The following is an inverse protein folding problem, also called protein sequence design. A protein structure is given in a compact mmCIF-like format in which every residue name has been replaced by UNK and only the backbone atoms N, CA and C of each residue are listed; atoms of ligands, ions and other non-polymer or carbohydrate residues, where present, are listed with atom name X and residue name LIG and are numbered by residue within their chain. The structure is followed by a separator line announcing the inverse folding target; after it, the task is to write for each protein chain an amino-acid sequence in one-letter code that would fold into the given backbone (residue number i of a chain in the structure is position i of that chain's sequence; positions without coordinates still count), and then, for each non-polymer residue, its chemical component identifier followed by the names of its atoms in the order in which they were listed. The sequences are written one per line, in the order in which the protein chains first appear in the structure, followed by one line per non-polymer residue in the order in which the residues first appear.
data_IF_018381483760
#
_entry.id   IF_018381483760
#
_cell.length_a   1.000
_cell.length_b   1.000
_cell.length_c   1.000
_cell.angle_alpha   90.00
_cell.angle_beta   90.00
_cell.angle_gamma   90.00
#
_symmetry.space_group_name_H-M   'P 1'
#
loop_
_entity.id
_entity.type
_entity.pdbx_description
1 polymer ?
#
# COMPACT_ATOMS: atom_id res chain seq x y z
N UNK A 1 1.14 -15.85 -34.82
CA UNK A 1 1.20 -16.03 -33.45
C UNK A 1 0.23 -16.89 -32.83
N UNK A 2 0.78 -18.17 -32.60
CA UNK A 2 -0.08 -18.58 -31.69
C UNK A 2 -0.60 -18.30 -30.29
N UNK A 3 -1.86 -17.33 -30.25
CA UNK A 3 -2.26 -16.83 -28.48
C UNK A 3 -2.85 -17.97 -28.02
N UNK A 4 -2.11 -18.20 -27.02
CA UNK A 4 -2.04 -19.09 -26.32
C UNK A 4 -3.40 -19.69 -25.63
N UNK A 5 -4.24 -20.30 -25.43
CA UNK A 5 -5.72 -20.70 -24.94
C UNK A 5 -5.80 -20.97 -23.72
N UNK A 6 -4.85 -19.58 -22.95
CA UNK A 6 -5.31 -19.11 -21.52
C UNK A 6 -6.35 -18.06 -21.79
N UNK A 7 -7.53 -18.41 -21.37
CA UNK A 7 -8.48 -17.66 -20.73
C UNK A 7 -8.06 -16.22 -19.44
N UNK A 8 -7.43 -15.66 -19.61
CA UNK A 8 -6.82 -14.01 -18.88
C UNK A 8 -8.13 -14.07 -18.39
N UNK A 9 -9.48 -13.81 -18.98
CA UNK A 9 -10.51 -12.93 -18.20
C UNK A 9 -11.04 -13.37 -16.87
N UNK A 10 -10.38 -14.52 -16.49
CA UNK A 10 -10.59 -15.25 -15.52
C UNK A 10 -9.86 -15.27 -14.07
N UNK A 11 -9.15 -14.67 -14.50
CA UNK A 11 -7.64 -14.04 -13.65
C UNK A 11 -8.09 -13.41 -12.37
N UNK A 12 -7.36 -13.94 -11.12
CA UNK A 12 -7.94 -13.12 -9.78
C UNK A 12 -7.21 -11.69 -10.08
N UNK A 13 -7.91 -10.67 -9.39
CA UNK A 13 -7.46 -8.97 -9.31
C UNK A 13 -5.71 -9.09 -8.70
N UNK A 14 -5.18 -8.79 -9.66
CA UNK A 14 -3.51 -8.41 -9.27
C UNK A 14 -3.44 -7.50 -8.95
N UNK A 15 -2.64 -7.14 -7.75
CA UNK A 15 -2.18 -5.95 -6.80
C UNK A 15 -0.81 -5.55 -6.90
N UNK A 16 0.04 -4.40 -7.63
CA UNK A 16 0.85 -4.57 -7.23
C UNK A 16 1.11 -3.23 -6.22
N UNK A 17 1.61 -3.66 -5.64
CA UNK A 17 1.56 -2.18 -3.78
C UNK A 17 3.09 -1.74 -4.15
N UNK A 18 3.58 -0.62 -4.51
CA UNK A 18 4.89 0.54 -4.06
C UNK A 18 4.79 0.92 -2.66
N UNK A 19 5.45 0.65 -1.91
CA UNK A 19 5.96 1.51 -0.62
C UNK A 19 6.74 2.21 -0.95
N UNK A 20 6.72 3.65 -0.50
CA UNK A 20 7.87 4.60 -1.14
C UNK A 20 8.25 6.02 0.26
N UNK A 21 9.30 5.59 0.54
CA UNK A 21 9.40 6.65 1.75
C UNK A 21 9.79 8.21 1.81
N UNK A 22 9.63 8.59 0.31
CA UNK A 22 9.41 9.98 -0.40
C UNK A 22 8.50 10.40 -1.22
N UNK A 23 7.70 11.40 -1.69
CA UNK A 23 7.24 12.32 -2.18
C UNK A 23 7.42 11.88 -4.13
N UNK A 24 6.78 11.30 -4.34
CA UNK A 24 7.21 11.51 -6.11
C UNK A 24 5.94 11.74 -6.81
N UNK A 25 4.79 11.54 -6.57
CA UNK A 25 3.56 12.26 -7.61
C UNK A 25 3.10 12.95 -6.96
N UNK A 26 2.42 13.86 -7.49
CA UNK A 26 2.04 15.18 -7.50
C UNK A 26 0.94 15.23 -7.31
N UNK A 27 0.01 14.29 -5.79
CA UNK A 27 -0.87 13.96 -5.26
C UNK A 27 -1.02 14.61 -3.69
N UNK A 28 -1.70 15.08 -3.34
CA UNK A 28 -2.18 15.44 -1.73
C UNK A 28 -2.27 13.94 -1.19
N UNK A 29 -2.68 13.17 -1.27
CA UNK A 29 -3.01 11.88 -0.68
C UNK A 29 -1.89 10.80 -0.42
N UNK A 30 -1.41 10.12 0.96
CA UNK A 30 -0.62 9.24 0.34
C UNK A 30 -0.98 7.97 -0.18
N UNK A 31 -2.12 7.59 -0.65
CA UNK A 31 -2.38 6.41 -1.02
C UNK A 31 -2.95 6.98 -2.55
N UNK A 32 -2.34 6.38 -3.93
CA UNK A 32 -2.88 6.30 -4.96
C UNK A 32 -3.45 5.15 -5.64
N UNK A 33 -4.38 4.88 -6.10
CA UNK A 33 -4.69 3.89 -7.20
C UNK A 33 -4.60 4.22 -8.39
N UNK A 34 -3.68 3.42 -9.18
CA UNK A 34 -3.74 3.53 -10.94
C UNK A 34 -3.70 2.10 -11.72
N UNK A 35 -4.26 2.14 -12.87
CA UNK A 35 -4.37 1.24 -13.70
C UNK A 35 -3.78 1.25 -14.98
N UNK A 36 -3.47 0.20 -15.72
CA UNK A 36 -2.55 0.65 -16.90
C UNK A 36 -3.95 0.96 -18.03
N UNK A 37 -3.44 1.58 -19.16
CA UNK A 37 -3.94 3.02 -19.76
C UNK A 37 -3.18 2.59 -21.15
N UNK A 38 -3.65 2.78 -22.80
CA UNK A 38 -3.46 2.57 -23.73
C UNK A 38 -2.67 4.04 -23.94
N UNK A 39 -2.22 4.06 -25.10
CA UNK A 39 -1.58 5.71 -25.48
C UNK A 39 -3.19 6.58 -26.01
N UNK A 40 -4.20 5.85 -25.76
CA UNK A 40 -5.37 7.03 -26.18
C UNK A 40 -6.40 6.69 -24.76
N UNK A 41 -5.56 6.29 -24.12
CA UNK A 41 -6.20 5.78 -22.58
C UNK A 41 -7.56 4.86 -22.16
N UNK A 42 -7.01 4.27 -22.85
CA UNK A 42 -8.18 2.85 -22.52
C UNK A 42 -7.75 1.73 -21.77
N UNK A 43 -8.61 1.71 -21.11
CA UNK A 43 -7.74 0.41 -20.01
C UNK A 43 -7.55 -0.49 -20.38
N UNK A 44 -6.39 -0.67 -20.56
CA UNK A 44 -5.90 -2.27 -20.71
C UNK A 44 -6.34 -3.34 -20.36
N UNK A 45 -6.58 -3.09 -19.10
CA UNK A 45 -7.12 -4.34 -17.82
C UNK A 45 -7.24 -3.85 -16.91
N UNK A 46 -8.27 -4.22 -16.48
CA UNK A 46 -8.83 -4.17 -15.55
C UNK A 46 -8.87 -5.00 -14.11
N UNK A 47 -7.89 -6.03 -14.10
CA UNK A 47 -7.38 -7.37 -13.13
C UNK A 47 -6.26 -6.62 -12.86
N UNK A 48 -5.60 -5.97 -13.31
CA UNK A 48 -4.08 -5.10 -12.71
C UNK A 48 -4.38 -3.56 -12.01
N UNK A 49 -3.96 -3.88 -10.58
CA UNK A 49 -4.30 -2.14 -10.11
C UNK A 49 -2.57 -2.28 -9.08
N UNK A 50 -2.30 -1.04 -9.66
CA UNK A 50 -1.11 -0.42 -9.10
C UNK A 50 -1.38 0.64 -7.79
N UNK A 51 -1.35 0.63 -6.66
CA UNK A 51 -1.00 1.13 -5.53
C UNK A 51 -0.09 1.89 -4.97
N UNK A 52 0.28 2.74 -4.80
CA UNK A 52 1.78 2.93 -4.52
C UNK A 52 0.91 4.19 -3.45
N UNK A 53 1.95 4.12 -2.20
CA UNK A 53 1.99 4.54 -0.39
C UNK A 53 2.97 5.46 -0.52
N UNK A 54 3.03 6.89 -0.42
CA UNK A 54 4.12 7.40 -0.26
C UNK A 54 4.10 7.91 1.36
N UNK A 55 4.75 7.73 1.99
CA UNK A 55 4.97 7.80 3.59
C UNK A 55 4.89 8.89 4.42
N UNK A 56 5.62 9.39 2.99
CA UNK A 56 6.05 11.15 3.57
C UNK A 56 4.80 11.92 3.31
N UNK A 57 3.63 11.34 3.15
CA UNK A 57 2.60 12.21 2.81
C UNK A 57 1.47 11.61 4.08
N UNK A 58 2.10 10.64 5.00
CA UNK A 58 1.24 10.18 5.77
C UNK A 58 1.61 10.78 7.19
N UNK A 59 0.46 11.99 7.51
CA UNK A 59 0.72 12.80 8.86
C UNK A 59 -0.44 12.67 9.72
N UNK A 60 -0.79 11.28 10.12
CA UNK A 60 -1.81 11.22 10.97
C UNK A 60 -0.57 11.30 12.20
N UNK A 61 -1.31 11.58 13.15
CA UNK A 61 -0.76 11.48 14.58
C UNK A 61 -1.34 9.83 15.35
N UNK A 62 -0.87 9.46 16.66
CA UNK A 62 -0.92 8.15 17.08
C UNK A 62 -2.68 8.00 17.14
N UNK A 63 -3.43 9.26 17.62
CA UNK A 63 -4.50 9.57 18.06
C UNK A 63 -5.76 9.66 16.88
N UNK A 64 -4.82 9.59 15.78
CA UNK A 64 -5.75 9.99 14.51
C UNK A 64 -5.68 8.72 13.92
N UNK A 65 -4.98 7.50 14.35
CA UNK A 65 -4.76 6.09 13.59
C UNK A 65 -6.02 5.52 14.12
N UNK A 66 -7.27 5.37 13.11
CA UNK A 66 -8.22 4.04 13.33
C UNK A 66 -8.29 3.04 12.08
N UNK A 67 -7.40 2.78 11.35
CA UNK A 67 -7.88 1.96 10.18
C UNK A 67 -6.41 0.59 10.63
N UNK A 68 -6.22 -0.34 10.07
CA UNK A 68 -4.91 -1.37 9.94
C UNK A 68 -4.33 -1.16 9.30
N UNK A 69 -4.77 -0.12 7.60
CA UNK A 69 -3.64 0.49 7.01
C UNK A 69 -3.04 1.76 7.50
N UNK A 70 -3.75 2.55 8.60
CA UNK A 70 -2.95 3.59 9.17
C UNK A 70 -2.00 2.48 9.99
N UNK A 71 -2.09 1.71 10.52
CA UNK A 71 -1.50 1.14 11.89
C UNK A 71 -0.07 0.91 10.94
N UNK A 72 -0.34 0.33 9.59
CA UNK A 72 0.75 -0.46 9.49
C UNK A 72 1.72 0.43 8.75
N UNK A 73 1.05 1.60 7.97
CA UNK A 73 1.76 2.55 7.57
C UNK A 73 2.51 3.62 8.62
N UNK A 74 1.73 3.95 9.80
CA UNK A 74 2.67 4.53 10.71
C UNK A 74 3.51 3.50 10.91
N UNK A 75 3.12 2.45 11.50
CA UNK A 75 4.18 1.38 11.22
C UNK A 75 5.47 1.49 10.63
N UNK A 76 5.59 1.92 9.45
CA UNK A 76 6.51 1.55 8.31
C UNK A 76 7.45 3.06 8.53
N UNK A 77 6.52 3.82 8.90
CA UNK A 77 7.02 5.03 8.80
C UNK A 77 8.12 5.82 10.15
N UNK A 78 7.73 5.08 11.13
CA UNK A 78 8.21 5.53 12.36
C UNK A 78 9.09 4.31 13.03
N UNK A 79 9.31 2.90 12.27
CA UNK A 79 10.30 1.75 13.02
C UNK A 79 11.75 1.84 12.65
N UNK A 80 11.98 2.76 11.39
CA UNK A 80 13.20 3.20 10.39
C UNK A 80 13.77 4.28 11.20
N UNK A 81 13.16 5.07 12.01
CA UNK A 81 13.47 6.82 12.60
C UNK A 81 14.08 6.77 14.15
N UNK A 82 13.98 5.72 14.78
CA UNK A 82 14.34 5.74 16.02
C UNK A 82 13.68 4.32 16.99
N UNK A 83 14.59 4.10 17.99
CA UNK A 83 14.13 2.91 19.01
C UNK A 83 13.29 3.76 20.07
N UNK A 84 12.15 3.18 19.58
CA UNK A 84 10.77 3.67 20.74
C UNK A 84 11.23 3.49 22.26
N UNK A 85 11.41 4.40 23.04
CA UNK A 85 11.31 4.42 24.26
C UNK A 85 9.90 4.30 24.65
N UNK A 86 8.75 4.02 24.02
CA UNK A 86 7.38 4.12 24.38
C UNK A 86 6.54 3.33 22.93
N UNK A 87 6.28 1.84 22.91
CA UNK A 87 5.46 1.69 21.31
C UNK A 87 3.68 2.64 21.83
N UNK A 88 3.51 2.68 20.83
CA UNK A 88 2.19 2.92 20.51
C UNK A 88 1.46 1.93 20.86
N UNK A 89 -0.33 2.19 22.03
CA UNK A 89 -0.86 1.08 21.98
C UNK A 89 -1.43 0.25 21.32
N UNK A 90 -1.68 0.66 20.13
CA UNK A 90 -2.12 -0.97 19.01
C UNK A 90 -0.99 -1.62 18.61
N UNK A 91 0.08 -1.14 18.81
CA UNK A 91 1.46 -2.24 18.86
C UNK A 91 1.50 -3.25 19.74
N UNK A 92 0.41 -4.23 20.06
CA UNK A 92 -0.06 -4.89 21.31
C UNK A 92 0.81 -6.00 21.01
N UNK A 93 0.93 -7.33 21.71
CA UNK A 93 1.35 -8.49 21.24
C UNK A 93 0.64 -8.90 20.35
N UNK A 94 -0.67 -8.86 20.36
CA UNK A 94 -1.73 -10.21 19.38
C UNK A 94 -1.11 -9.32 17.98
N UNK A 95 -1.67 -8.04 18.07
CA UNK A 95 -1.61 -7.38 16.19
C UNK A 95 -0.01 -7.39 16.14
N UNK A 96 0.95 -7.50 16.84
CA UNK A 96 2.45 -7.97 16.08
C UNK A 96 2.53 -9.30 15.72
N UNK A 97 1.60 -10.84 16.34
CA UNK A 97 1.38 -11.89 16.11
C UNK A 97 1.01 -12.04 14.61
N UNK A 98 0.06 -10.98 14.49
CA UNK A 98 -0.72 -11.32 13.10
C UNK A 98 0.16 -10.43 12.01
N UNK A 99 0.88 -9.71 12.53
CA UNK A 99 1.60 -8.80 10.93
C UNK A 99 2.98 -9.61 10.23
N UNK A 100 3.62 -9.94 11.64
CA UNK A 100 4.73 -10.80 11.91
C UNK A 100 4.80 -12.20 11.22
N UNK A 101 3.74 -12.50 11.82
CA UNK A 101 4.03 -14.54 12.00
C UNK A 101 4.20 -15.20 12.64
N UNK A 102 4.58 -14.86 13.68
CA UNK A 102 5.18 -15.23 14.88
C UNK A 102 3.77 -15.68 15.94
#
# INVERSE_FOLDING_TARGET
MERGTFDYAKLPKIYAIAILAKNILPTETFHTVANLRSEIGEIIDSQLTFITIELAKFDKIVTEIETDLDKLVYTMKTLHTTEPTQYPAFWNEEWLRVCWGI
#
